data_IF_336870593787
#
_entry.id   IF_336870593787
#
_cell.length_a   1.000
_cell.length_b   1.000
_cell.length_c   1.000
_cell.angle_alpha   90.00
_cell.angle_beta   90.00
_cell.angle_gamma   90.00
#
_symmetry.space_group_name_H-M   'P 1'
#
loop_
_entity.id
_entity.type
_entity.pdbx_description
1 polymer ?
#
# COMPACT_ATOMS: atom_id res chain seq x y z
N UNK A 1 -0.65 13.14 -8.12
CA UNK A 1 -1.38 11.65 -8.75
C UNK A 1 -2.61 11.92 -9.44
N UNK A 2 -2.56 10.99 -10.34
CA UNK A 2 -3.74 10.86 -11.16
C UNK A 2 -4.91 9.62 -11.08
N UNK A 3 -5.57 10.21 -11.39
CA UNK A 3 -6.93 9.06 -11.13
C UNK A 3 -6.63 7.45 -11.87
N UNK A 4 -6.58 6.45 -10.50
CA UNK A 4 -6.95 5.15 -11.22
C UNK A 4 -7.56 4.08 -11.30
N UNK A 5 -8.02 3.46 -12.34
CA UNK A 5 -9.21 2.67 -12.21
C UNK A 5 -9.31 1.60 -10.97
N UNK A 6 -10.21 1.47 -9.68
CA UNK A 6 -10.00 0.39 -8.28
C UNK A 6 -10.43 -0.98 -9.37
N UNK A 7 -10.85 -1.16 -10.29
CA UNK A 7 -10.93 -2.36 -11.07
C UNK A 7 -9.22 -3.02 -11.22
N UNK A 8 -8.43 -2.11 -11.64
CA UNK A 8 -7.30 -2.48 -11.94
C UNK A 8 -6.10 -2.42 -11.36
N UNK A 9 -6.65 -2.20 -10.09
CA UNK A 9 -5.40 -2.55 -8.58
C UNK A 9 -4.91 -3.71 -8.47
N UNK A 10 -5.49 -4.78 -9.79
CA UNK A 10 -4.88 -5.88 -9.50
C UNK A 10 -3.45 -5.84 -9.86
N UNK A 11 -3.51 -4.90 -10.75
CA UNK A 11 -1.90 -4.57 -11.73
C UNK A 11 -0.65 -4.16 -10.97
N UNK A 12 -1.55 -3.75 -9.60
CA UNK A 12 -0.18 -2.94 -8.79
C UNK A 12 0.19 -3.71 -7.62
N UNK A 13 -0.64 -4.56 -7.25
CA UNK A 13 -0.81 -5.63 -5.82
C UNK A 13 -0.62 -7.39 -6.00
N UNK A 14 -0.88 -7.27 -7.33
CA UNK A 14 -0.40 -8.56 -7.32
C UNK A 14 0.88 -9.58 -7.88
N UNK A 15 1.87 -8.25 -8.40
CA UNK A 15 3.26 -8.73 -8.53
C UNK A 15 3.94 -8.59 -6.87
N UNK A 16 3.04 -8.70 -5.68
CA UNK A 16 3.70 -8.87 -4.56
C UNK A 16 4.44 -7.83 -3.94
N UNK A 17 4.59 -6.47 -4.42
CA UNK A 17 5.40 -5.37 -3.55
C UNK A 17 5.61 -5.86 -2.17
N UNK A 18 6.20 -4.83 -1.51
CA UNK A 18 6.48 -4.27 -0.22
C UNK A 18 4.64 -3.05 -0.16
N UNK A 19 4.39 -2.62 0.92
CA UNK A 19 3.18 -1.81 0.91
C UNK A 19 2.96 -1.19 2.30
N UNK A 20 3.47 0.42 2.07
CA UNK A 20 2.51 1.38 3.30
C UNK A 20 1.41 0.85 3.64
N UNK A 21 1.04 0.75 4.57
CA UNK A 21 -0.64 0.70 4.79
C UNK A 21 -0.85 1.90 5.83
N UNK A 22 -1.22 3.24 5.65
CA UNK A 22 -1.73 4.31 6.31
C UNK A 22 -3.12 3.89 7.06
N UNK A 23 -3.45 4.60 8.51
CA UNK A 23 -4.88 4.23 9.07
C UNK A 23 -4.73 5.72 9.81
N UNK A 24 -6.19 5.99 10.31
CA UNK A 24 -6.66 6.93 10.93
C UNK A 24 -6.94 7.57 10.62
N UNK A 25 -6.91 9.27 10.89
CA UNK A 25 -7.61 10.25 10.17
C UNK A 25 -6.37 11.28 9.70
N UNK A 26 -6.84 12.13 8.76
CA UNK A 26 -5.46 13.56 8.97
C UNK A 26 -5.99 14.69 9.54
N UNK A 27 -7.56 14.69 9.38
CA UNK A 27 -7.61 16.11 9.64
C UNK A 27 -7.89 16.05 11.43
N UNK A 28 -7.66 14.75 11.82
CA UNK A 28 -7.44 14.55 13.43
C UNK A 28 -6.58 14.41 14.25
N UNK A 29 -5.50 14.55 13.20
CA UNK A 29 -4.08 14.27 13.56
C UNK A 29 -3.65 12.72 14.18
N UNK A 30 -4.61 11.88 13.93
CA UNK A 30 -4.19 10.41 14.36
C UNK A 30 -3.93 9.65 13.41
N UNK A 31 -3.19 10.39 12.32
CA UNK A 31 -3.37 9.36 11.14
C UNK A 31 -1.48 8.47 11.61
N UNK A 32 -1.71 7.20 11.17
CA UNK A 32 -0.16 6.32 11.41
C UNK A 32 0.05 5.59 10.44
N UNK A 33 1.39 5.12 9.99
CA UNK A 33 1.93 4.38 8.91
C UNK A 33 2.47 3.37 9.10
N UNK A 34 2.48 1.79 8.44
CA UNK A 34 3.42 1.03 9.11
C UNK A 34 3.50 0.02 7.54
N UNK A 35 4.95 -0.86 7.86
CA UNK A 35 5.09 -1.51 6.01
C UNK A 35 4.20 -2.76 6.65
N UNK A 36 3.93 -3.26 5.90
CA UNK A 36 3.29 -5.31 5.11
C UNK A 36 4.08 -5.98 3.94
N UNK A 37 4.30 -7.02 4.34
CA UNK A 37 4.98 -7.70 3.05
C UNK A 37 3.74 -8.82 3.38
N UNK A 38 2.86 -8.97 3.95
CA UNK A 38 1.57 -10.16 3.38
C UNK A 38 0.44 -9.56 3.53
N UNK A 39 0.66 -9.48 1.69
CA UNK A 39 -1.07 -9.19 1.25
C UNK A 39 -1.29 -10.25 -0.05
N UNK A 40 -2.58 -9.96 -0.66
CA UNK A 40 -2.86 -10.70 -1.53
C UNK A 40 -3.76 -9.94 -2.61
N UNK A 41 -4.18 -9.98 -3.60
CA UNK A 41 -5.18 -9.94 -4.51
C UNK A 41 -6.42 -11.40 -4.54
N UNK A 42 -7.96 -10.83 -3.50
CA UNK A 42 -9.09 -11.52 -3.49
C UNK A 42 -10.08 -11.79 -4.48
N UNK A 43 -9.64 -10.60 -5.81
CA UNK A 43 -10.72 -10.58 -6.91
C UNK A 43 -10.52 -9.45 -7.62
N UNK A 44 -10.32 -9.11 -8.93
CA UNK A 44 -10.28 -8.59 -9.95
C UNK A 44 -11.54 -7.72 -9.64
N UNK A 45 -12.86 -7.53 -10.36
CA UNK A 45 -13.97 -6.99 -10.53
C UNK A 45 -15.21 -7.38 -9.79
N UNK A 46 -16.26 -6.43 -9.23
CA UNK A 46 -17.74 -6.80 -8.90
C UNK A 46 -17.16 -7.33 -7.88
N UNK A 47 -16.93 -6.63 -6.21
CA UNK A 47 -15.90 -5.73 -6.45
C UNK A 47 -14.37 -6.32 -6.54
N UNK A 48 -13.59 -5.08 -6.65
CA UNK A 48 -12.42 -5.68 -5.97
C UNK A 48 -12.02 -5.48 -4.81
N UNK A 49 -11.15 -6.35 -4.28
CA UNK A 49 -10.99 -7.28 -3.03
C UNK A 49 -9.50 -7.30 -2.45
N UNK A 50 -8.84 -6.82 -1.85
CA UNK A 50 -7.51 -7.05 -1.29
C UNK A 50 -7.50 -7.35 0.04
N UNK A 51 -6.96 -8.72 0.16
CA UNK A 51 -6.69 -9.24 2.07
C UNK A 51 -4.49 -8.87 2.35
N UNK A 52 -4.87 -8.32 3.57
CA UNK A 52 -3.80 -7.88 4.34
C UNK A 52 -3.82 -8.40 5.56
N UNK A 53 -2.62 -8.87 5.99
CA UNK A 53 -2.54 -9.33 7.60
C UNK A 53 -2.00 -8.26 8.28
N UNK A 54 -2.58 -7.71 9.50
CA UNK A 54 -2.52 -6.48 10.23
C UNK A 54 -2.63 -6.98 11.71
N UNK A 55 -1.55 -7.23 12.54
CA UNK A 55 -2.26 -7.73 13.76
C UNK A 55 -2.14 -6.59 15.06
N UNK A 56 -2.40 -7.29 16.39
CA UNK A 56 -2.82 -6.58 17.33
C UNK A 56 -1.52 -5.89 18.00
N UNK A 57 -0.22 -6.14 17.57
CA UNK A 57 0.78 -5.73 17.63
C UNK A 57 1.51 -4.56 17.33
N UNK A 58 0.99 -4.60 16.20
CA UNK A 58 0.93 -3.32 15.10
C UNK A 58 -0.46 -1.96 15.85
N UNK A 59 0.56 -0.91 15.95
CA UNK A 59 -0.21 0.63 16.52
C UNK A 59 -1.59 1.11 16.21
N UNK A 60 -1.50 0.60 14.05
CA UNK A 60 -2.44 0.57 13.10
C UNK A 60 -3.54 -0.35 13.30
N UNK A 61 -3.46 -1.43 14.32
CA UNK A 61 -4.65 -1.63 13.95
C UNK A 61 -5.88 -1.82 14.39
N UNK A 62 -5.80 -0.93 16.10
CA UNK A 62 -7.03 -0.26 17.10
C UNK A 62 -7.75 0.96 15.68
N UNK A 63 -6.30 1.36 15.21
CA UNK A 63 -6.94 2.85 13.91
C UNK A 63 -8.00 2.00 12.85
N UNK A 64 -6.99 0.87 12.35
CA UNK A 64 -8.11 0.20 11.14
C UNK A 64 -9.50 -0.69 12.00
N UNK A 65 -9.56 -0.67 13.12
CA UNK A 65 -10.59 -1.53 13.69
C UNK A 65 -12.08 -0.83 13.90
N UNK A 66 -11.14 0.41 14.43
CA UNK A 66 -12.15 1.91 14.92
C UNK A 66 -13.11 2.21 13.39
N UNK A 67 -12.12 2.72 12.68
CA UNK A 67 -12.56 3.83 11.66
C UNK A 67 -12.88 2.81 10.26
N UNK A 68 -12.25 1.43 10.17
CA UNK A 68 -12.43 0.67 8.93
C UNK A 68 -12.28 1.20 7.09
N UNK A 69 -11.11 1.68 7.79
CA UNK A 69 -10.73 2.60 6.74
C UNK A 69 -9.18 2.75 6.27
N UNK A 70 -8.48 2.59 5.43
CA UNK A 70 -7.00 2.83 4.98
C UNK A 70 -6.39 3.08 3.54
N UNK A 71 -5.45 3.44 3.46
CA UNK A 71 -4.54 3.44 2.01
C UNK A 71 -3.19 2.39 2.28
N UNK A 72 -3.44 1.93 0.66
CA UNK A 72 -2.78 0.34 0.82
C UNK A 72 -1.58 1.87 -0.43
N UNK A 73 -0.42 1.98 0.03
CA UNK A 73 0.89 2.99 -0.97
C UNK A 73 2.20 1.74 -1.41
N UNK A 74 1.90 2.27 -2.50
CA UNK A 74 3.34 0.99 -3.31
C UNK A 74 4.40 2.00 -3.46
N UNK A 75 5.22 2.16 -2.21
CA UNK A 75 6.36 2.36 -2.72
C UNK A 75 7.31 2.27 -3.63
N UNK A 76 8.29 2.91 -4.37
CA UNK A 76 9.26 2.63 -5.21
C UNK A 76 10.48 2.22 -4.56
N UNK A 77 11.50 1.55 -5.06
CA UNK A 77 12.72 1.23 -4.16
C UNK A 77 13.46 2.36 -3.41
N UNK A 78 13.65 3.02 -3.74
CA UNK A 78 14.02 4.56 -3.13
C UNK A 78 13.70 4.98 -1.75
N UNK A 79 12.64 4.20 -1.48
CA UNK A 79 12.45 4.31 -0.43
C UNK A 79 12.47 3.30 0.55
N UNK A 80 13.22 2.00 0.19
CA UNK A 80 12.93 0.50 1.03
C UNK A 80 13.86 1.09 2.24
N UNK A 81 15.01 1.81 2.65
CA UNK A 81 15.53 2.19 3.70
C UNK A 81 14.44 2.78 4.90
N UNK A 82 14.10 3.95 4.51
CA UNK A 82 12.65 3.96 5.33
C UNK A 82 11.63 3.35 5.35
N UNK A 83 10.75 2.16 4.12
CA UNK A 83 10.33 1.60 4.28
C UNK A 83 10.68 0.83 5.66
N UNK A 84 12.07 -0.16 5.89
CA UNK A 84 12.20 -0.86 6.73
C UNK A 84 11.88 -0.01 8.15
N UNK A 85 12.67 1.37 8.02
CA UNK A 85 12.40 1.87 9.71
C UNK A 85 11.38 2.15 9.83
N UNK A 86 10.28 2.41 9.16
CA UNK A 86 8.84 2.21 9.40
C UNK A 86 8.18 1.45 10.25
N UNK A 87 8.46 0.21 9.60
CA UNK A 87 8.40 -1.23 9.96
C UNK A 87 8.62 -2.09 11.07
N UNK A 88 9.97 -0.94 11.54
CA UNK A 88 10.85 -1.40 12.79
C UNK A 88 10.43 -0.57 13.73
N UNK A 89 9.67 0.36 13.95
CA UNK A 89 9.18 1.45 15.01
C UNK A 89 7.61 1.42 15.35
N UNK A 90 7.47 1.86 15.98
CA UNK A 90 5.74 2.03 16.74
C UNK A 90 5.42 3.07 17.03
N UNK A 91 4.59 3.81 16.43
CA UNK A 91 3.84 4.93 17.27
C UNK A 91 4.20 5.85 18.05
N UNK A 92 4.02 4.51 19.46
CA UNK A 92 4.25 4.36 20.43
C UNK A 92 5.39 4.57 21.53
N UNK A 93 6.92 4.01 20.13
CA UNK A 93 7.93 5.00 20.67
C UNK A 93 8.24 6.06 21.15
N UNK A 94 9.02 6.15 22.12
CA UNK A 94 9.00 7.38 22.47
C UNK A 94 9.90 8.44 21.77
N UNK A 95 10.98 8.37 21.14
CA UNK A 95 11.83 8.97 19.82
C UNK A 95 10.86 9.29 18.76
N UNK A 96 9.71 8.64 18.15
CA UNK A 96 8.51 8.25 17.13
C UNK A 96 7.81 9.84 17.71
N UNK A 97 7.14 9.49 19.12
CA UNK A 97 6.65 10.14 20.04
C UNK A 97 6.80 11.95 19.83
N UNK A 98 8.04 11.79 20.18
CA UNK A 98 8.62 13.17 20.49
C UNK A 98 9.32 13.89 19.28
N UNK A 99 9.21 13.27 18.26
CA UNK A 99 9.28 13.87 16.74
C UNK A 99 7.71 14.40 16.45
N UNK A 100 6.76 13.89 16.84
CA UNK A 100 4.89 14.14 16.82
C UNK A 100 4.61 13.29 15.51
N UNK A 101 5.03 11.98 15.44
CA UNK A 101 4.44 11.05 14.79
C UNK A 101 5.34 10.12 13.77
N UNK A 102 5.39 9.13 13.14
CA UNK A 102 5.77 8.47 12.29
C UNK A 102 6.28 9.46 11.16
N UNK A 103 5.36 10.27 10.45
CA UNK A 103 4.71 10.99 9.50
C UNK A 103 6.43 12.05 9.22
N UNK A 104 6.49 12.92 11.00
CA UNK A 104 7.37 13.69 10.97
C UNK A 104 9.31 12.99 11.20
N UNK A 105 9.13 12.44 12.07
CA UNK A 105 10.29 11.44 11.83
C UNK A 105 10.35 10.82 10.62
N UNK A 106 9.94 10.47 9.88
CA UNK A 106 10.91 10.20 8.34
C UNK A 106 10.63 10.99 7.28
N UNK A 107 10.00 12.44 7.57
CA UNK A 107 10.12 12.96 6.51
C UNK A 107 8.79 12.87 5.47
N UNK A 108 8.08 12.11 5.75
CA UNK A 108 6.51 11.80 4.95
C UNK A 108 5.40 13.14 4.87
N UNK A 109 5.23 12.98 3.84
CA UNK A 109 4.32 13.99 2.96
C UNK A 109 3.01 13.37 3.25
N UNK A 110 2.46 13.73 3.79
CA UNK A 110 0.65 13.42 4.54
C UNK A 110 -0.19 14.47 3.45
N UNK A 111 -0.99 13.56 2.36
CA UNK A 111 -1.78 14.35 1.44
C UNK A 111 -3.04 13.60 1.97
N UNK A 112 -4.37 15.09 1.57
CA UNK A 112 -5.61 14.30 1.91
C UNK A 112 -6.40 13.25 0.83
N UNK A 113 -6.79 12.42 1.07
CA UNK A 113 -7.72 11.04 0.44
C UNK A 113 -8.83 11.70 0.34
N UNK A 114 -9.67 11.28 -0.77
CA UNK A 114 -10.65 11.83 -1.47
C UNK A 114 -12.15 11.15 -0.90
N UNK A 115 -11.79 9.49 -0.56
CA UNK A 115 -12.74 8.38 0.15
C UNK A 115 -12.64 8.25 1.96
N UNK A 116 -11.43 7.90 2.01
CA UNK A 116 -10.95 7.71 3.01
C UNK A 116 -10.73 8.82 3.64
N UNK A 117 -10.89 8.83 5.40
CA UNK A 117 -9.70 9.49 6.61
C UNK A 117 -8.15 9.14 6.21
N UNK A 118 -8.15 8.20 6.10
CA UNK A 118 -6.58 7.72 6.00
C UNK A 118 -5.61 8.55 5.02
N UNK A 119 -4.80 9.39 5.57
CA UNK A 119 -4.01 10.02 4.04
C UNK A 119 -3.27 9.42 3.08
N UNK A 120 -3.07 9.68 1.87
CA UNK A 120 -2.16 9.09 1.00
C UNK A 120 -1.00 9.75 1.29
N UNK A 121 0.20 8.65 1.24
CA UNK A 121 1.47 8.76 1.15
C UNK A 121 1.97 9.67 0.06
N UNK A 122 2.09 10.78 0.05
CA UNK A 122 2.70 12.07 -0.97
C UNK A 122 4.44 11.36 -1.33
N UNK A 123 5.19 12.54 -1.98
CA UNK A 123 6.56 12.15 -2.89
C UNK A 123 6.63 11.55 -3.69
N UNK A 124 7.99 12.19 -4.67
CA UNK A 124 8.41 11.64 -5.68
C UNK A 124 8.67 10.38 -6.08
N UNK A 125 8.48 9.49 -4.91
CA UNK A 125 9.25 7.83 -4.75
C UNK A 125 7.96 7.12 -4.26
N UNK A 126 6.68 7.87 -4.33
CA UNK A 126 5.16 6.62 -4.35
C UNK A 126 4.72 6.47 -5.82
N UNK A 127 4.96 5.19 -6.12
CA UNK A 127 3.81 4.66 -7.25
C UNK A 127 2.81 5.00 -7.37
N UNK A 128 2.41 4.51 -6.55
CA UNK A 128 0.52 4.42 -6.12
C UNK A 128 -0.12 4.45 -4.73
N UNK A 129 -1.29 4.98 -4.45
CA UNK A 129 -2.15 4.90 -3.13
C UNK A 129 -3.41 4.33 -3.80
N UNK A 130 -4.18 3.42 -2.64
CA UNK A 130 -4.93 2.45 -3.13
C UNK A 130 -6.02 2.97 -1.55
N UNK A 131 -7.06 4.06 -2.18
CA UNK A 131 -7.93 3.99 -0.72
C UNK A 131 -9.03 2.93 -0.96
N UNK A 132 -8.88 1.96 0.56
CA UNK A 132 -9.64 1.10 0.58
C UNK A 132 -10.57 1.59 2.23
N UNK A 133 -11.45 0.47 1.98
CA UNK A 133 -12.87 0.10 3.35
C UNK A 133 -12.47 -1.25 3.70
N UNK A 134 -12.89 -1.23 5.21
CA UNK A 134 -13.03 -2.50 5.49
C UNK A 134 -14.28 -3.06 4.97
N UNK A 135 -14.12 -4.43 4.60
CA UNK A 135 -15.23 -4.80 3.86
C UNK A 135 -15.74 -6.07 4.45
N UNK A 136 -14.97 -7.07 5.17
CA UNK A 136 -14.77 -8.43 5.84
C UNK A 136 -13.98 -8.55 6.82
N UNK A 137 -14.57 -8.89 8.32
CA UNK A 137 -13.93 -9.16 9.61
C UNK A 137 -13.46 -10.34 9.98
N UNK A 138 -14.34 -11.10 9.13
CA UNK A 138 -14.86 -12.97 9.91
C UNK A 138 -13.10 -13.54 10.28
N UNK A 139 -12.19 -13.53 9.64
CA UNK A 139 -10.78 -14.02 9.49
C UNK A 139 -9.58 -13.22 10.34
N UNK A 140 -10.36 -11.78 11.05
CA UNK A 140 -9.67 -10.80 11.88
C UNK A 140 -8.94 -11.74 13.07
N UNK A 141 -9.98 -12.25 14.01
CA UNK A 141 -9.99 -12.87 15.14
C UNK A 141 -9.07 -14.21 15.00
N UNK A 142 -9.09 -15.06 13.88
CA UNK A 142 -8.17 -15.77 13.90
C UNK A 142 -7.11 -16.31 12.89
N UNK A 143 -6.62 -14.95 12.25
CA UNK A 143 -5.44 -15.07 10.98
C UNK A 143 -4.76 -13.81 11.43
N UNK A 144 -5.69 -12.69 12.06
CA UNK A 144 -5.38 -11.07 11.71
C UNK A 144 -6.08 -10.49 10.11
N UNK A 145 -6.58 -11.51 9.53
CA UNK A 145 -6.76 -11.02 7.91
C UNK A 145 -7.76 -10.25 7.87
N UNK A 146 -7.63 -9.25 7.18
CA UNK A 146 -8.96 -8.42 7.04
C UNK A 146 -9.15 -8.38 5.40
N UNK A 147 -10.19 -7.81 4.87
CA UNK A 147 -10.60 -7.89 3.52
C UNK A 147 -10.87 -6.83 3.45
N UNK A 148 -10.50 -5.88 2.27
CA UNK A 148 -10.40 -4.47 2.04
C UNK A 148 -10.99 -4.37 0.57
N UNK A 149 -12.18 -3.71 0.36
CA UNK A 149 -12.39 -3.14 -0.50
C UNK A 149 -12.05 -1.52 -1.46
N UNK A 150 -11.09 -1.82 -2.07
CA UNK A 150 -10.81 -0.34 -3.07
C UNK A 150 -11.70 0.43 -3.46
N UNK A 151 -12.04 1.68 -2.97
CA UNK A 151 -12.68 2.78 -3.29
C UNK A 151 -12.33 3.93 -4.14
N UNK A 152 -10.78 4.33 -4.37
CA UNK A 152 -10.82 5.35 -4.93
C UNK A 152 -9.25 4.53 -4.92
N UNK A 153 -8.36 4.68 -5.81
CA UNK A 153 -6.81 4.57 -6.58
C UNK A 153 -6.52 6.22 -7.25
N UNK A 154 -5.15 5.72 -7.23
CA UNK A 154 -4.15 6.75 -7.39
C UNK A 154 -2.76 6.46 -8.55
N UNK A 155 -2.27 6.80 -8.95
CA UNK A 155 -1.19 6.74 -9.80
C UNK A 155 0.13 7.56 -9.52
N UNK A 156 1.33 7.29 -9.82
CA UNK A 156 2.25 8.85 -9.78
C UNK A 156 2.66 8.72 -11.20
N UNK A 157 2.17 9.84 -12.09
CA UNK A 157 2.47 9.66 -13.80
C UNK A 157 4.14 9.80 -13.82
N UNK A 158 4.26 10.37 -12.95
CA UNK A 158 6.05 10.41 -13.27
C UNK A 158 6.85 8.49 -13.01
N UNK A 159 6.09 8.05 -11.93
CA UNK A 159 6.50 6.88 -11.62
C UNK A 159 5.94 5.70 -12.29
N UNK A 160 5.34 5.78 -13.42
CA UNK A 160 5.15 4.72 -14.63
C UNK A 160 5.82 2.97 -14.85
N UNK A 161 4.94 2.48 -14.11
CA UNK A 161 5.30 0.95 -14.23
C UNK A 161 6.30 0.58 -15.89
N UNK A 162 7.05 0.27 -15.64
CA UNK A 162 7.73 -0.23 -16.80
C UNK A 162 8.80 0.19 -18.05
N UNK A 163 9.53 -0.18 -18.98
CA UNK A 163 10.42 0.04 -19.88
C UNK A 163 10.68 1.02 -20.69
N UNK A 164 10.67 2.40 -19.95
CA UNK A 164 10.89 3.54 -21.01
C UNK A 164 12.58 3.46 -21.02
N UNK A 165 12.80 4.51 -21.90
CA UNK A 165 14.40 4.72 -21.90
C UNK A 165 14.96 5.30 -20.75
N UNK A 166 14.21 5.61 -19.45
CA UNK A 166 14.45 6.13 -18.21
C UNK A 166 14.38 5.22 -16.81
N UNK A 167 14.05 4.10 -17.41
CA UNK A 167 14.25 2.83 -16.28
C UNK A 167 13.37 2.89 -15.27
N UNK A 168 11.75 2.93 -15.78
CA UNK A 168 10.76 3.33 -14.88
C UNK A 168 10.68 2.57 -13.12
N UNK A 169 9.48 3.55 -12.61
CA UNK A 169 9.74 3.04 -10.87
C UNK A 169 9.98 1.74 -10.52
N UNK A 170 10.52 0.62 -9.86
CA UNK A 170 10.51 -0.26 -9.26
C UNK A 170 10.22 -0.43 -8.11
N UNK A 171 9.08 -1.72 -8.15
CA UNK A 171 8.75 -2.21 -7.08
C UNK A 171 9.74 -3.00 -6.31
N UNK A 172 10.12 -3.30 -5.13
CA UNK A 172 10.86 -4.49 -4.24
C UNK A 172 9.68 -5.03 -3.37
N UNK A 173 10.63 -6.38 -2.95
CA UNK A 173 9.65 -7.40 -2.68
C UNK A 173 10.45 -8.13 -1.86
N UNK A 174 10.36 -8.48 -0.45
CA UNK A 174 10.41 -8.22 0.73
C UNK A 174 10.68 -10.26 0.85
N UNK A 175 11.91 -10.39 1.20
CA UNK A 175 12.14 -12.11 1.32
C UNK A 175 12.75 -12.51 2.54
N UNK A 176 12.18 -11.52 3.83
CA UNK A 176 12.35 -12.07 5.33
C UNK A 176 13.73 -11.31 5.32
N UNK A 177 14.47 -11.38 6.88
CA UNK A 177 15.41 -10.39 7.52
C UNK A 177 16.11 -9.14 6.70
N UNK A 178 14.84 -8.32 6.62
CA UNK A 178 15.40 -7.03 5.77
C UNK A 178 16.02 -7.15 4.28
N UNK A 179 15.69 -8.65 3.83
CA UNK A 179 16.43 -8.80 2.57
C UNK A 179 15.45 -8.45 1.32
N UNK A 180 15.48 -7.85 0.03
CA UNK A 180 14.64 -7.92 -0.36
C UNK A 180 15.43 -7.94 -2.07
N UNK A 181 14.86 -8.16 -3.28
CA UNK A 181 14.13 -8.44 -4.83
C UNK A 181 13.88 -7.18 -5.16
N UNK A 182 13.86 -6.14 -6.13
CA UNK A 182 14.01 -5.60 -6.90
C UNK A 182 13.27 -5.24 -8.37
N UNK A 183 12.07 -5.18 -8.54
CA UNK A 183 11.71 -5.35 -10.01
C UNK A 183 12.43 -5.67 -11.06
N UNK A 184 12.80 -6.92 -11.88
CA UNK A 184 14.06 -7.06 -13.09
C UNK A 184 13.17 -6.81 -14.30
N UNK A 185 13.48 -7.73 -15.26
CA UNK A 185 13.14 -7.79 -16.51
C UNK A 185 11.58 -7.55 -16.55
N UNK A 186 10.74 -6.61 -17.39
CA UNK A 186 9.43 -6.94 -17.23
C UNK A 186 9.66 -7.87 -19.18
N UNK A 187 8.40 -9.27 -19.03
CA UNK A 187 8.11 -9.67 -20.07
C UNK A 187 7.01 -9.93 -20.62
N UNK A 188 6.48 -8.80 -21.98
CA UNK A 188 5.26 -8.98 -22.30
C UNK A 188 4.92 -10.19 -23.04
N UNK A 189 4.11 -10.91 -22.79
CA UNK A 189 3.13 -12.16 -23.25
C UNK A 189 1.65 -12.01 -23.38
N UNK A 190 0.75 -10.92 -23.50
CA UNK A 190 -0.11 -10.98 -23.50
C UNK A 190 -0.72 -11.11 -24.23
N UNK A 191 0.01 -11.75 -25.58
CA UNK A 191 -0.23 -12.43 -27.06
C UNK A 191 -0.61 -13.67 -26.87
N UNK A 192 -0.30 -14.07 -25.70
CA UNK A 192 -0.64 -15.59 -25.28
C UNK A 192 -1.78 -15.80 -24.17
N UNK A 193 -2.34 -14.33 -23.41
CA UNK A 193 -3.05 -14.66 -22.70
C UNK A 193 -4.60 -14.33 -23.26
N UNK A 194 -5.00 -15.64 -24.19
CA UNK A 194 -5.86 -15.78 -25.16
C UNK A 194 -7.36 -16.01 -23.82
N UNK A 195 -7.30 -15.95 -22.85
CA UNK A 195 -8.57 -16.75 -21.84
C UNK A 195 -8.76 -15.08 -21.14
N UNK A 196 -7.82 -14.71 -20.78
CA UNK A 196 -7.94 -13.35 -20.23
C UNK A 196 -8.60 -11.98 -20.55
N UNK A 197 -9.02 -12.42 -22.12
CA UNK A 197 -9.13 -10.97 -22.64
C UNK A 197 -9.98 -9.54 -22.35
N UNK A 198 -10.47 -9.94 -21.34
CA UNK A 198 -11.24 -8.96 -20.34
C UNK A 198 -10.09 -8.22 -19.71
N UNK A 199 -9.36 -9.14 -19.57
CA UNK A 199 -8.24 -8.41 -18.23
C UNK A 199 -7.30 -7.36 -18.74
N UNK A 200 -7.10 -7.13 -20.51
CA UNK A 200 -6.06 -6.60 -21.25
C UNK A 200 -6.56 -5.56 -21.43
N UNK A 201 -5.68 -4.65 -21.89
CA UNK A 201 -5.82 -3.73 -21.86
C UNK A 201 -5.30 -3.01 -23.63
#
# INVERSE_FOLDING_TARGET
>A
FEPYPPSKVYRLIEPGPVLLVTTGSLADGTHNVMTIGFHMVMQHESPPLLGISLGPWDASFAALKKHRECVLAVPAVEMAPTVVDIGNCSADDDDVADSGGKWAHFGLDALPAVKVKAPLVGGPDVIANIECVVEDTKMVQKYNMWVLKPVKAWINPQKRLGSGENGGAKMFHHRGDGTFVVDGEILDLKDRMVKWQEFQD
#
